data_IF_626000780802
#
_entry.id   IF_626000780802
#
_cell.length_a   1.000
_cell.length_b   1.000
_cell.length_c   1.000
_cell.angle_alpha   90.00
_cell.angle_beta   90.00
_cell.angle_gamma   90.00
#
_symmetry.space_group_name_H-M   'P 1'
#
loop_
_entity.id
_entity.type
_entity.pdbx_description
1 polymer ?
#
# COMPACT_ATOMS: atom_id res chain seq x y z
N UNK A 1 23.58 -3.74 -28.55
CA UNK A 1 24.58 -4.95 -28.59
C UNK A 1 24.17 -5.20 -27.53
N UNK A 2 23.64 -6.61 -27.57
CA UNK A 2 23.31 -7.20 -26.47
C UNK A 2 24.86 -7.96 -25.60
N UNK A 3 24.45 -7.90 -24.68
CA UNK A 3 25.70 -8.66 -24.11
C UNK A 3 24.39 -9.28 -22.78
N UNK A 4 24.59 -11.00 -23.03
CA UNK A 4 24.38 -11.65 -22.35
C UNK A 4 25.00 -12.08 -20.83
N UNK A 5 24.85 -11.61 -20.16
CA UNK A 5 25.17 -12.11 -18.58
C UNK A 5 24.82 -13.42 -17.96
N UNK A 6 25.33 -14.85 -17.72
CA UNK A 6 24.80 -15.61 -17.42
C UNK A 6 25.30 -16.01 -15.67
N UNK A 7 24.36 -15.86 -15.10
CA UNK A 7 24.86 -15.93 -13.58
C UNK A 7 24.29 -17.30 -12.79
N UNK A 8 25.49 -17.98 -12.94
CA UNK A 8 24.85 -19.49 -11.77
C UNK A 8 24.40 -19.09 -10.59
N UNK A 9 24.15 -20.25 -9.87
CA UNK A 9 23.62 -19.42 -8.57
C UNK A 9 24.46 -19.79 -7.14
N UNK A 10 24.36 -18.29 -6.42
CA UNK A 10 24.91 -18.51 -5.49
C UNK A 10 23.68 -18.38 -4.61
N UNK A 11 24.07 -19.42 -3.59
CA UNK A 11 23.38 -19.50 -2.07
C UNK A 11 23.40 -18.21 -1.40
N UNK A 12 22.41 -17.49 -1.12
CA UNK A 12 22.36 -16.63 -0.37
C UNK A 12 21.08 -16.15 0.01
N UNK A 13 20.71 -16.20 1.39
CA UNK A 13 19.19 -16.12 1.75
C UNK A 13 18.71 -14.75 2.01
N UNK A 14 17.54 -15.00 1.49
CA UNK A 14 16.58 -12.81 1.09
C UNK A 14 15.49 -13.10 0.68
N UNK A 15 14.99 -12.63 1.92
CA UNK A 15 13.47 -12.01 1.59
C UNK A 15 12.66 -11.40 0.64
N UNK A 16 11.70 -11.94 -0.44
CA UNK A 16 11.25 -10.69 -1.40
C UNK A 16 10.13 -10.33 -1.18
N UNK A 17 9.74 -9.26 -1.00
CA UNK A 17 8.23 -8.63 -0.68
C UNK A 17 8.07 -7.44 -2.34
N UNK A 18 7.17 -7.95 -2.83
CA UNK A 18 7.08 -6.78 -4.08
C UNK A 18 5.54 -6.81 -4.61
N UNK A 19 5.19 -5.40 -3.83
CA UNK A 19 4.24 -4.46 -4.23
C UNK A 19 3.39 -4.35 -6.00
N UNK A 20 2.25 -3.82 -5.74
CA UNK A 20 0.99 -3.32 -6.43
C UNK A 20 1.35 -2.20 -6.25
N UNK A 21 2.05 -1.43 -7.36
CA UNK A 21 1.50 0.55 -7.79
C UNK A 21 0.03 0.89 -8.18
N UNK A 22 -0.39 1.58 -7.48
CA UNK A 22 -1.40 2.24 -8.49
C UNK A 22 -1.41 3.81 -8.02
N UNK A 23 -0.36 4.33 -8.35
CA UNK A 23 -0.65 5.92 -8.57
C UNK A 23 -1.35 5.79 -9.83
N UNK A 24 -2.45 6.70 -10.39
CA UNK A 24 -2.98 6.76 -11.89
C UNK A 24 -1.55 8.15 -12.36
N UNK A 25 -0.50 7.83 -12.70
CA UNK A 25 0.02 8.62 -13.28
C UNK A 25 0.63 7.85 -15.32
N UNK A 26 -0.30 8.35 -16.26
CA UNK A 26 0.05 8.09 -17.62
C UNK A 26 1.44 7.74 -17.81
N UNK A 27 1.64 6.69 -17.96
CA UNK A 27 2.96 6.10 -18.80
C UNK A 27 3.67 4.99 -18.49
N UNK A 28 3.51 4.03 -19.28
CA UNK A 28 3.84 2.82 -19.45
C UNK A 28 4.79 2.15 -18.61
N UNK A 29 4.90 1.16 -17.66
CA UNK A 29 5.98 0.53 -16.76
C UNK A 29 5.40 -0.62 -17.00
N UNK A 30 6.06 -1.64 -17.43
CA UNK A 30 6.02 -3.57 -17.53
C UNK A 30 7.24 -4.07 -16.98
N UNK A 31 6.91 -4.60 -15.55
CA UNK A 31 7.96 -5.06 -15.01
C UNK A 31 7.13 -6.88 -14.52
N UNK A 32 8.38 -7.71 -15.00
CA UNK A 32 8.03 -8.76 -14.83
C UNK A 32 8.96 -9.28 -14.12
N UNK A 33 8.43 -10.44 -13.21
CA UNK A 33 9.40 -10.89 -12.01
C UNK A 33 9.23 -12.20 -12.17
N UNK A 34 10.56 -12.88 -11.92
CA UNK A 34 10.87 -14.39 -11.61
C UNK A 34 11.09 -14.55 -10.79
N UNK A 35 10.45 -15.11 -9.86
CA UNK A 35 10.90 -15.31 -8.56
C UNK A 35 11.31 -16.99 -8.21
N UNK A 36 13.09 -17.05 -8.22
CA UNK A 36 13.60 -18.60 -7.95
C UNK A 36 12.60 -19.21 -6.31
N UNK A 37 12.90 -19.97 -6.69
CA UNK A 37 12.54 -21.01 -5.52
C UNK A 37 13.39 -20.22 -3.50
N UNK A 38 12.29 -19.77 -3.23
CA UNK A 38 12.66 -19.37 -1.51
C UNK A 38 11.63 -18.97 -0.66
N UNK A 39 11.32 -19.53 0.68
CA UNK A 39 10.13 -19.91 1.26
C UNK A 39 9.64 -18.65 2.22
N UNK A 40 8.65 -18.04 1.61
CA UNK A 40 7.76 -16.92 3.05
C UNK A 40 6.53 -17.20 2.78
N UNK A 41 5.47 -17.30 3.91
CA UNK A 41 4.01 -16.97 4.11
C UNK A 41 3.79 -15.41 4.05
N UNK A 42 3.48 -14.56 3.34
CA UNK A 42 3.24 -13.04 2.84
C UNK A 42 1.83 -13.08 3.12
N UNK A 43 1.09 -12.55 4.43
CA UNK A 43 -0.12 -11.92 4.56
C UNK A 43 0.32 -10.24 3.58
N UNK A 44 -0.70 -9.90 2.56
CA UNK A 44 -1.15 -8.74 2.07
C UNK A 44 -2.27 -8.02 2.73
N UNK A 45 -2.04 -7.05 3.71
CA UNK A 45 -3.27 -6.00 3.29
C UNK A 45 -2.81 -5.02 2.67
N UNK A 46 -3.59 -4.91 1.82
CA UNK A 46 -3.91 -3.86 1.10
C UNK A 46 -4.88 -2.63 1.31
N UNK A 47 -3.87 -1.72 2.07
CA UNK A 47 -5.29 -0.71 2.69
C UNK A 47 -5.04 0.72 1.54
N UNK A 48 -6.56 0.54 0.59
CA UNK A 48 -6.80 1.48 -0.31
C UNK A 48 -7.11 2.80 -0.40
N UNK A 49 -6.67 4.36 0.01
CA UNK A 49 -8.07 5.28 0.30
C UNK A 49 -8.28 5.62 -0.89
N UNK A 50 -9.72 5.28 -0.91
CA UNK A 50 -10.44 6.26 -1.76
C UNK A 50 -12.19 5.03 -1.62
N UNK A 51 -13.27 5.52 -1.34
CA UNK A 51 -14.51 5.12 -1.68
C UNK A 51 -15.73 6.56 -0.97
N UNK A 52 -15.76 7.07 -1.88
CA UNK A 52 -16.44 8.04 -1.49
C UNK A 52 -18.26 7.93 -1.86
N UNK A 53 -18.82 6.67 -1.79
CA UNK A 53 -20.18 6.52 -2.51
C UNK A 53 -20.84 5.82 -2.21
N UNK A 54 -20.68 4.59 -0.80
CA UNK A 54 -21.29 3.51 -0.49
C UNK A 54 -22.61 4.28 0.48
N UNK A 55 -22.61 5.45 1.08
CA UNK A 55 -23.87 6.00 0.78
C UNK A 55 -24.73 6.37 -0.05
N UNK A 56 -24.09 6.18 -1.34
CA UNK A 56 -25.45 6.42 -2.45
C UNK A 56 -26.11 4.90 -2.68
N UNK A 57 -25.34 3.60 -2.53
CA UNK A 57 -26.24 2.40 -2.74
C UNK A 57 -27.02 1.84 -1.61
N UNK A 58 -26.81 2.12 -0.63
CA UNK A 58 -27.66 1.76 0.55
C UNK A 58 -29.15 2.95 0.47
N UNK A 59 -28.75 4.39 0.39
CA UNK A 59 -29.56 5.11 0.06
C UNK A 59 -30.83 4.94 -1.41
N UNK A 60 -29.89 3.97 -2.01
CA UNK A 60 -31.07 3.42 -3.61
C UNK A 60 -31.30 2.36 -3.23
N UNK A 61 -30.66 1.40 -2.56
CA UNK A 61 -31.80 0.49 -1.70
C UNK A 61 -33.06 0.37 -1.01
N UNK A 62 -32.95 1.81 -0.29
CA UNK A 62 -34.01 2.61 0.80
C UNK A 62 -35.17 3.36 -0.26
N UNK A 63 -34.65 3.92 -1.62
CA UNK A 63 -35.43 4.66 -2.88
C UNK A 63 -36.30 3.55 -3.78
N UNK A 64 -35.24 2.23 -3.74
CA UNK A 64 -35.56 1.45 -3.97
C UNK A 64 -36.90 0.77 -3.91
N UNK A 65 -37.59 0.75 -2.07
CA UNK A 65 -38.49 0.48 -1.67
C UNK A 65 -39.73 1.83 -1.55
N UNK A 66 -39.41 2.65 -2.59
CA UNK A 66 -40.10 3.45 -2.51
C UNK A 66 -40.48 3.79 -4.46
N UNK A 67 -40.68 2.99 -4.92
CA UNK A 67 -40.18 3.15 -6.04
C UNK A 67 -40.64 4.21 -7.12
N UNK A 68 -39.24 5.16 -7.82
CA UNK A 68 -38.98 5.79 -8.89
C UNK A 68 -38.11 5.46 -9.53
N UNK A 69 -38.11 4.92 -10.70
CA UNK A 69 -36.66 5.04 -11.55
C UNK A 69 -36.47 6.45 -12.44
N UNK A 70 -35.66 7.05 -11.55
CA UNK A 70 -34.53 8.00 -13.01
C UNK A 70 -33.18 7.18 -13.14
N UNK A 71 -33.36 6.88 -14.78
CA UNK A 71 -32.44 6.72 -15.16
C UNK A 71 -31.68 7.82 -15.41
N UNK A 72 -30.64 7.76 -14.51
CA UNK A 72 -29.48 9.14 -14.57
C UNK A 72 -28.37 8.28 -15.71
N UNK A 73 -28.27 8.91 -16.61
CA UNK A 73 -26.65 8.75 -17.69
C UNK A 73 -25.75 8.73 -16.66
N UNK A 74 -24.86 8.04 -16.09
CA UNK A 74 -24.12 8.22 -15.36
C UNK A 74 -22.59 8.60 -16.05
N UNK A 75 -22.52 9.84 -16.10
CA UNK A 75 -20.98 10.40 -16.86
C UNK A 75 -19.82 9.28 -16.30
N UNK A 76 -18.99 9.20 -16.50
CA UNK A 76 -17.49 8.12 -16.46
C UNK A 76 -16.58 9.10 -15.48
N UNK A 77 -16.75 8.36 -14.26
CA UNK A 77 -16.36 9.09 -13.67
C UNK A 77 -14.50 9.64 -13.71
N UNK A 78 -13.91 10.65 -13.83
CA UNK A 78 -12.77 10.69 -14.45
C UNK A 78 -12.00 10.08 -13.45
N UNK A 79 -10.93 9.43 -14.34
CA UNK A 79 -10.23 8.35 -13.06
C UNK A 79 -10.95 6.77 -12.73
N UNK A 80 -11.99 6.68 -13.33
CA UNK A 80 -12.29 5.12 -13.33
C UNK A 80 -11.65 4.53 -14.81
N UNK A 81 -11.96 2.94 -14.70
CA UNK A 81 -11.56 2.06 -15.63
C UNK A 81 -12.65 1.85 -16.52
N UNK A 82 -13.68 2.90 -17.14
CA UNK A 82 -14.90 2.57 -17.69
C UNK A 82 -15.94 2.25 -16.72
N UNK A 83 -15.90 3.52 -15.41
CA UNK A 83 -16.70 3.46 -14.60
C UNK A 83 -16.67 2.24 -13.71
N UNK A 84 -15.68 1.67 -13.68
CA UNK A 84 -15.28 0.51 -12.60
C UNK A 84 -14.08 1.16 -11.75
N UNK A 85 -13.94 0.67 -10.35
CA UNK A 85 -12.95 1.09 -9.59
C UNK A 85 -12.03 0.27 -9.73
N UNK A 86 -12.22 -0.82 -9.90
CA UNK A 86 -10.36 -1.70 -10.37
C UNK A 86 -10.75 -2.58 -11.64
N UNK A 87 -9.13 -3.08 -12.10
CA UNK A 87 -9.58 -3.87 -13.04
C UNK A 87 -9.70 -5.04 -12.99
N UNK A 88 -10.16 -5.95 -11.51
CA UNK A 88 -10.63 -7.26 -10.69
C UNK A 88 -11.98 -7.32 -11.18
N UNK A 89 -12.59 -5.93 -10.76
CA UNK A 89 -14.24 -5.52 -10.34
C UNK A 89 -14.35 -5.73 -12.54
N UNK A 90 -13.45 -5.09 -13.19
CA UNK A 90 -14.16 -5.09 -14.35
C UNK A 90 -14.21 -6.46 -14.99
N UNK A 91 -13.14 -6.89 -14.89
CA UNK A 91 -13.13 -8.54 -15.37
C UNK A 91 -13.84 -9.40 -14.91
N UNK A 92 -14.31 -9.61 -13.49
CA UNK A 92 -15.17 -10.26 -12.85
C UNK A 92 -16.43 -9.96 -12.99
N UNK A 93 -16.47 -8.95 -13.90
CA UNK A 93 -17.96 -8.18 -13.98
C UNK A 93 -17.93 -8.59 -15.54
N UNK A 94 -17.30 -8.34 -15.85
CA UNK A 94 -17.35 -8.27 -17.76
C UNK A 94 -17.53 -9.64 -18.24
N UNK A 95 -16.36 -10.62 -18.10
CA UNK A 95 -16.32 -11.94 -18.55
C UNK A 95 -16.87 -13.20 -17.83
N UNK A 96 -17.62 -14.39 -18.40
CA UNK A 96 -17.85 -15.49 -17.98
C UNK A 96 -17.11 -16.15 -16.57
N UNK A 97 -17.64 -16.84 -16.03
CA UNK A 97 -16.76 -17.00 -14.56
C UNK A 97 -15.44 -17.82 -14.85
N UNK A 98 -15.46 -18.89 -15.96
CA UNK A 98 -14.23 -19.68 -16.41
C UNK A 98 -13.73 -19.37 -16.94
N UNK A 99 -13.81 -17.91 -17.72
CA UNK A 99 -12.90 -16.61 -18.73
C UNK A 99 -12.09 -15.70 -17.65
N UNK A 100 -12.87 -15.57 -16.45
CA UNK A 100 -12.72 -14.83 -15.27
C UNK A 100 -11.54 -15.36 -14.96
N UNK A 101 -11.63 -16.82 -14.68
CA UNK A 101 -10.64 -17.78 -13.60
C UNK A 101 -9.60 -17.95 -14.42
N UNK A 102 -8.78 -18.03 -16.06
CA UNK A 102 -8.62 -18.15 -16.81
C UNK A 102 -7.84 -17.09 -16.75
N UNK A 103 -8.36 -16.08 -17.51
CA UNK A 103 -7.30 -14.46 -17.48
C UNK A 103 -6.95 -14.11 -15.82
N UNK A 104 -7.39 -14.30 -14.91
CA UNK A 104 -6.56 -14.02 -13.34
C UNK A 104 -5.52 -15.26 -13.09
N UNK A 105 -5.85 -16.25 -13.91
CA UNK A 105 -4.91 -17.63 -13.70
C UNK A 105 -3.38 -17.32 -14.33
N UNK A 106 -3.65 -16.16 -15.52
CA UNK A 106 -2.65 -15.68 -16.69
C UNK A 106 -2.21 -14.44 -16.13
N UNK A 107 -3.12 -13.53 -15.29
CA UNK A 107 -2.32 -12.28 -15.03
C UNK A 107 -1.56 -12.58 -13.17
N UNK A 108 -2.12 -13.03 -12.75
CA UNK A 108 -2.27 -13.22 -11.55
C UNK A 108 -0.88 -14.24 -11.02
N UNK A 109 -1.43 -15.40 -11.45
CA UNK A 109 -0.86 -16.85 -11.46
C UNK A 109 -1.35 -17.30 -10.25
N UNK A 110 -0.67 -18.52 -9.56
CA UNK A 110 -1.25 -19.20 -8.71
C UNK A 110 -0.49 -19.40 -7.33
N UNK A 111 -1.13 -19.73 -6.21
CA UNK A 111 0.24 -19.62 -5.05
C UNK A 111 -0.73 -21.23 -4.37
N UNK A 112 0.61 -22.13 -4.82
CA UNK A 112 0.48 -23.14 -4.54
C UNK A 112 -0.66 -24.28 -5.60
N UNK A 113 -0.24 -23.85 -6.79
CA UNK A 113 -1.57 -24.66 -7.58
C UNK A 113 -3.19 -24.15 -7.30
N UNK A 114 -3.52 -23.20 -6.57
CA UNK A 114 -4.44 -22.68 -6.25
C UNK A 114 -4.96 -20.82 -6.37
N UNK A 115 -5.62 -20.56 -7.20
CA UNK A 115 -6.39 -18.91 -7.02
C UNK A 115 -6.27 -18.53 -5.36
N UNK A 116 -6.28 -17.02 -5.67
CA UNK A 116 -4.87 -16.29 -3.96
C UNK A 116 -6.64 -16.22 -3.43
N UNK A 117 -6.16 -16.64 -2.23
CA UNK A 117 -7.17 -16.57 -1.42
C UNK A 117 -7.22 -15.22 -0.37
N UNK A 118 -9.07 -14.87 -0.42
CA UNK A 118 -9.29 -13.77 0.23
C UNK A 118 -9.33 -14.37 1.87
N UNK A 119 -8.96 -13.06 2.75
CA UNK A 119 -8.83 -13.57 4.22
C UNK A 119 -10.22 -12.31 4.89
N UNK A 120 -10.93 -13.12 6.08
CA UNK A 120 -12.01 -12.05 6.45
C UNK A 120 -10.60 -11.90 7.53
N UNK A 121 -11.29 -9.86 7.74
CA UNK A 121 -11.03 -9.11 8.58
C UNK A 121 -11.76 -8.64 9.84
N UNK A 122 -10.91 -8.72 10.90
CA UNK A 122 -11.79 -8.52 12.18
C UNK A 122 -12.99 -7.82 12.26
N UNK A 123 -13.90 -7.48 12.49
CA UNK A 123 -14.74 -6.60 12.50
C UNK A 123 -14.25 -5.04 12.90
N UNK A 124 -13.80 -5.26 14.09
CA UNK A 124 -12.68 -4.08 14.30
C UNK A 124 -11.92 -3.11 13.34
N UNK A 125 -11.38 -3.61 12.12
CA UNK A 125 -10.68 -3.03 11.26
C UNK A 125 -11.47 -2.76 10.28
N UNK A 126 -12.96 -3.64 9.53
CA UNK A 126 -14.19 -3.51 9.04
C UNK A 126 -14.51 -1.57 9.17
N UNK A 127 -15.35 -1.86 10.58
CA UNK A 127 -15.63 -0.37 11.34
C UNK A 127 -14.93 0.28 11.20
N UNK A 128 -13.35 0.53 11.66
CA UNK A 128 -12.60 1.60 10.81
C UNK A 128 -12.19 2.03 9.62
N UNK A 129 -12.55 1.04 8.70
CA UNK A 129 -12.37 1.10 7.05
C UNK A 129 -13.50 2.20 6.68
N UNK A 130 -14.98 1.92 7.71
CA UNK A 130 -16.61 2.00 7.54
C UNK A 130 -16.72 3.35 7.84
N UNK A 131 -15.89 3.79 8.57
CA UNK A 131 -15.68 4.89 9.38
C UNK A 131 -14.84 5.84 8.95
N UNK A 132 -13.70 5.82 8.52
CA UNK A 132 -12.48 6.98 7.90
C UNK A 132 -12.80 6.58 6.77
N UNK A 133 -13.62 5.95 6.07
CA UNK A 133 -13.88 5.72 4.28
C UNK A 133 -12.53 5.51 3.61
N UNK A 134 -11.38 4.44 3.68
CA UNK A 134 -10.51 3.75 3.14
C UNK A 134 -10.96 2.28 2.70
N UNK A 135 -10.60 1.40 1.70
CA UNK A 135 -10.61 0.66 0.82
C UNK A 135 -10.06 -0.83 2.18
N UNK A 136 -10.30 -1.66 2.45
CA UNK A 136 -9.48 -2.96 3.50
C UNK A 136 -9.68 -4.12 2.53
N UNK A 137 -8.53 -4.74 2.18
CA UNK A 137 -8.28 -6.14 1.37
C UNK A 137 -7.26 -7.17 1.99
N UNK A 138 -7.22 -8.42 2.60
CA UNK A 138 -6.41 -9.17 2.82
C UNK A 138 -6.72 -10.74 1.63
N UNK A 139 -5.28 -10.60 1.56
CA UNK A 139 -5.21 -12.24 0.99
C UNK A 139 -4.11 -13.08 1.89
N UNK A 140 -4.23 -14.65 1.03
CA UNK A 140 -3.09 -15.37 1.74
C UNK A 140 -2.16 -16.18 0.75
N UNK A 141 -0.99 -15.95 1.22
CA UNK A 141 0.18 -17.06 0.43
C UNK A 141 0.50 -17.72 0.88
N UNK A 142 -0.26 -19.08 0.48
CA UNK A 142 0.29 -20.16 1.28
C UNK A 142 1.84 -21.25 0.65
N UNK A 143 2.48 -21.57 1.51
CA UNK A 143 3.85 -22.38 1.11
C UNK A 143 3.80 -23.93 1.16
N UNK A 144 4.04 -24.75 0.53
CA UNK A 144 4.27 -25.93 0.51
C UNK A 144 4.79 -26.69 1.96
N UNK A 145 4.40 -27.24 2.75
CA UNK A 145 4.36 -27.70 4.15
C UNK A 145 6.57 -28.60 4.29
N UNK A 146 6.94 -27.60 4.91
CA UNK A 146 8.27 -28.64 5.22
C UNK A 146 8.26 -29.82 6.54
N UNK A 147 8.90 -30.56 5.83
CA UNK A 147 9.16 -31.83 7.59
C UNK A 147 10.02 -30.98 8.59
N UNK A 148 11.22 -30.25 8.68
CA UNK A 148 11.95 -30.18 9.37
C UNK A 148 12.04 -28.30 10.07
N UNK A 149 10.71 -27.76 9.89
CA UNK A 149 10.59 -26.42 9.74
C UNK A 149 9.02 -25.51 10.09
N UNK A 150 9.36 -25.45 11.10
CA UNK A 150 7.51 -25.08 11.33
C UNK A 150 6.93 -23.56 10.45
N UNK A 151 5.90 -23.51 10.21
CA UNK A 151 5.68 -22.78 9.17
C UNK A 151 5.94 -21.05 9.87
N UNK A 152 6.69 -20.33 9.33
CA UNK A 152 6.68 -18.90 9.66
C UNK A 152 6.28 -17.93 9.19
N UNK A 153 5.23 -17.62 9.47
CA UNK A 153 3.52 -16.75 9.06
C UNK A 153 4.34 -15.17 9.33
N UNK A 154 3.77 -14.39 8.53
CA UNK A 154 3.93 -12.68 8.37
C UNK A 154 2.91 -12.35 8.00
N UNK A 155 2.39 -11.19 8.90
CA UNK A 155 1.47 -10.64 8.35
C UNK A 155 2.41 -8.95 7.63
N UNK A 156 2.06 -8.94 6.19
CA UNK A 156 2.44 -8.03 6.10
C UNK A 156 1.42 -6.30 5.81
N UNK A 157 1.40 -5.51 5.87
CA UNK A 157 0.35 -4.22 5.91
C UNK A 157 1.48 -3.23 4.89
N UNK A 158 0.54 -2.44 3.76
CA UNK A 158 0.53 -1.76 2.29
C UNK A 158 -0.41 -0.80 2.18
N UNK A 159 -0.21 0.13 3.20
CA UNK A 159 -1.03 1.80 3.23
C UNK A 159 -0.68 2.50 1.71
N UNK A 160 -1.62 2.73 1.07
CA UNK A 160 -1.72 3.41 0.05
C UNK A 160 -2.80 5.11 0.31
N UNK A 161 -2.55 6.17 0.04
CA UNK A 161 -3.17 7.77 0.30
C UNK A 161 -3.16 8.42 -0.41
N UNK A 162 -4.28 9.34 -1.13
CA UNK A 162 -3.75 10.36 -1.17
C UNK A 162 -3.64 11.34 -0.24
N UNK A 163 -3.14 13.22 -0.88
CA UNK A 163 -3.08 13.75 0.07
C UNK A 163 -4.48 14.28 0.64
N UNK A 164 -4.06 14.96 2.25
CA UNK A 164 -5.27 15.31 2.88
C UNK A 164 -5.58 16.63 2.91
N UNK A 165 -4.97 17.79 2.46
CA UNK A 165 -5.08 18.77 2.16
C UNK A 165 -4.83 19.53 0.82
N UNK A 166 -5.17 21.01 0.21
CA UNK A 166 -4.62 21.25 -0.89
C UNK A 166 -2.85 21.50 -0.51
N UNK A 167 -2.27 21.47 -1.97
CA UNK A 167 -0.59 21.78 -1.74
C UNK A 167 -0.65 23.21 -1.49
N UNK A 168 -1.66 24.40 -1.27
CA UNK A 168 -1.49 25.58 -1.09
C UNK A 168 -1.74 26.22 0.24
N UNK A 169 -1.98 24.77 1.14
CA UNK A 169 -1.93 25.09 2.60
C UNK A 169 -0.69 25.38 3.52
N UNK A 170 -0.85 25.95 4.36
CA UNK A 170 0.88 25.64 5.42
C UNK A 170 1.03 24.00 5.16
N UNK A 171 2.50 24.28 5.71
CA UNK A 171 2.89 22.89 5.28
C UNK A 171 2.99 22.12 6.85
N UNK A 172 3.08 22.50 8.07
CA UNK A 172 2.55 22.23 9.24
C UNK A 172 1.28 21.49 9.32
N UNK A 173 0.15 22.06 8.72
CA UNK A 173 -0.94 21.55 8.62
C UNK A 173 -1.12 20.29 7.55
N UNK A 174 -0.84 20.35 6.48
CA UNK A 174 -0.76 19.70 5.70
C UNK A 174 0.00 17.99 6.17
N UNK A 175 1.25 17.78 6.81
CA UNK A 175 1.58 16.99 7.29
C UNK A 175 0.64 16.49 8.52
N UNK A 176 0.43 17.62 8.98
CA UNK A 176 -0.70 17.04 10.18
C UNK A 176 -1.74 16.17 9.75
N UNK A 177 -2.69 16.75 8.84
CA UNK A 177 -3.75 16.39 8.15
C UNK A 177 -3.52 14.52 7.59
N UNK A 178 -2.42 14.87 7.05
CA UNK A 178 -1.93 13.79 6.78
C UNK A 178 -1.75 12.30 7.79
N UNK A 179 -1.20 13.09 9.02
CA UNK A 179 -0.77 11.97 10.03
C UNK A 179 -2.36 11.75 10.52
N UNK A 180 -3.45 12.63 10.75
CA UNK A 180 -4.35 12.29 11.41
C UNK A 180 -4.99 11.55 10.69
N UNK A 181 -4.85 11.63 8.91
CA UNK A 181 -5.55 10.41 8.02
C UNK A 181 -5.08 9.39 7.61
N UNK A 182 -3.54 8.94 8.18
CA UNK A 182 -3.30 7.80 8.14
C UNK A 182 -3.02 7.04 9.35
N UNK A 183 -3.28 7.56 10.35
CA UNK A 183 -3.38 6.79 11.99
C UNK A 183 -4.46 6.28 12.02
N UNK A 184 -5.87 6.44 11.63
CA UNK A 184 -6.97 5.25 11.54
C UNK A 184 -6.63 3.95 10.14
N UNK A 185 -5.78 4.32 9.55
CA UNK A 185 -5.44 3.29 8.84
C UNK A 185 -4.33 2.10 9.14
N UNK A 186 -3.20 2.86 10.14
CA UNK A 186 -2.56 1.82 10.51
C UNK A 186 -3.30 1.67 12.08
N UNK A 187 -4.25 1.54 12.34
CA UNK A 187 -4.87 1.16 14.10
C UNK A 187 -5.79 0.18 13.54
N UNK A 188 -6.10 0.19 12.05
CA UNK A 188 -6.64 -0.92 11.39
C UNK A 188 -5.83 -2.12 10.73
N UNK A 189 -4.59 -2.17 10.45
CA UNK A 189 -3.60 -2.84 10.50
C UNK A 189 -2.81 -3.84 11.80
N UNK A 190 -3.02 -2.81 12.51
CA UNK A 190 -2.72 -2.94 14.24
C UNK A 190 -3.92 -3.84 14.93
N UNK A 191 -4.73 -3.57 13.95
CA UNK A 191 -6.08 -4.47 14.41
C UNK A 191 -6.23 -5.88 13.77
N UNK A 192 -5.95 -5.87 12.58
CA UNK A 192 -5.77 -7.00 11.87
C UNK A 192 -4.59 -8.08 11.95
N UNK A 193 -3.80 -7.50 13.06
CA UNK A 193 -2.44 -8.60 13.91
C UNK A 193 -1.36 -8.48 12.60
N UNK A 194 -1.09 -7.27 11.93
CA UNK A 194 -0.11 -6.54 11.16
C UNK A 194 1.36 -6.97 11.92
N UNK A 195 2.36 -7.40 10.79
CA UNK A 195 3.28 -7.68 12.05
C UNK A 195 4.43 -6.33 11.34
N UNK A 196 4.61 -6.46 9.82
CA UNK A 196 5.42 -4.93 8.67
C UNK A 196 4.38 -4.66 8.39
N UNK A 197 4.77 -3.39 8.44
CA UNK A 197 3.90 -2.43 7.78
C UNK A 197 4.74 -1.29 6.39
N UNK A 198 4.47 -1.12 5.54
CA UNK A 198 4.58 -0.32 4.67
C UNK A 198 4.30 0.85 3.98
N UNK A 199 4.85 2.16 4.39
CA UNK A 199 3.95 3.02 3.82
C UNK A 199 4.45 3.56 2.70
N UNK A 200 3.72 4.38 1.88
CA UNK A 200 3.97 5.11 0.65
C UNK A 200 5.40 5.69 0.17
N UNK A 201 6.06 6.07 -1.08
CA UNK A 201 6.99 6.88 -0.96
C UNK A 201 6.63 8.07 -0.85
N UNK A 202 8.18 8.89 0.36
CA UNK A 202 7.59 10.17 0.39
C UNK A 202 5.96 10.60 1.26
N UNK A 203 5.50 9.97 1.70
CA UNK A 203 4.08 9.83 2.36
C UNK A 203 3.63 10.96 3.35
N UNK A 204 4.30 12.02 3.78
CA UNK A 204 4.62 13.00 4.65
C UNK A 204 4.15 13.92 3.65
N UNK A 205 4.05 14.19 2.32
CA UNK A 205 3.68 15.09 1.75
C UNK A 205 3.46 15.06 0.29
N UNK A 206 2.72 16.20 -0.26
CA UNK A 206 2.53 15.99 -1.84
C UNK A 206 3.88 15.54 -2.35
N UNK A 207 3.82 14.71 -3.52
CA UNK A 207 4.81 14.23 -4.65
C UNK A 207 4.96 15.51 -5.32
N UNK A 208 5.45 16.60 -4.91
CA UNK A 208 5.89 17.78 -5.58
C UNK A 208 6.97 18.14 -6.26
N UNK A 209 8.09 16.72 -6.30
CA UNK A 209 9.51 16.70 -7.44
C UNK A 209 9.25 17.43 -8.92
N UNK A 210 7.67 17.21 -9.51
CA UNK A 210 7.35 17.54 -10.70
C UNK A 210 7.98 19.24 -10.80
N UNK A 211 7.34 19.68 -9.68
CA UNK A 211 7.58 21.24 -9.81
C UNK A 211 8.86 22.33 -9.84
N UNK A 212 9.76 21.45 -8.97
CA UNK A 212 11.45 21.88 -9.05
C UNK A 212 11.51 22.93 -8.34
N UNK A 213 10.56 23.28 -7.17
CA UNK A 213 10.59 24.24 -6.46
C UNK A 213 11.18 24.20 -4.96
N UNK A 214 12.44 25.00 -4.72
CA UNK A 214 12.83 24.29 -3.08
C UNK A 214 11.95 24.69 -2.11
N UNK A 215 10.99 25.20 -1.85
CA UNK A 215 10.14 25.36 -1.23
C UNK A 215 9.47 23.80 -0.17
N UNK A 216 9.94 22.75 -1.43
CA UNK A 216 9.36 21.36 -0.39
C UNK A 216 10.23 20.55 0.08
N UNK A 217 11.22 21.61 0.06
CA UNK A 217 12.51 20.92 0.77
C UNK A 217 12.10 21.78 2.22
N UNK A 218 10.85 22.32 3.01
CA UNK A 218 11.02 22.45 4.15
C UNK A 218 10.01 20.91 4.63
N UNK A 219 9.88 19.83 3.95
CA UNK A 219 8.90 19.01 4.84
C UNK A 219 10.12 17.92 5.14
N UNK A 220 11.52 18.27 4.41
CA UNK A 220 12.22 17.33 4.79
C UNK A 220 13.36 17.60 6.56
N UNK A 221 12.92 16.41 7.11
CA UNK A 221 13.38 16.33 8.25
C UNK A 221 14.19 15.41 8.73
N UNK A 222 15.11 15.47 9.73
CA UNK A 222 15.95 14.13 10.48
C UNK A 222 15.43 13.05 10.38
N UNK A 223 16.07 11.90 10.58
CA UNK A 223 15.43 10.50 10.34
C UNK A 223 14.81 10.26 11.66
N UNK A 224 15.34 10.96 13.02
CA UNK A 224 14.46 10.87 14.09
C UNK A 224 13.39 11.92 14.36
N UNK A 225 12.79 12.76 13.00
CA UNK A 225 12.14 13.66 13.00
C UNK A 225 10.96 13.04 13.81
N UNK A 226 9.62 14.20 13.31
CA UNK A 226 8.17 14.28 13.78
C UNK A 226 7.44 12.92 13.61
N UNK A 227 7.56 12.62 12.24
CA UNK A 227 7.17 11.85 11.52
C UNK A 227 7.79 10.21 11.81
N UNK A 228 8.99 10.18 12.26
CA UNK A 228 9.64 8.72 13.15
C UNK A 228 9.05 8.81 13.97
N UNK A 229 9.04 9.75 15.17
CA UNK A 229 8.19 9.54 16.18
C UNK A 229 6.78 9.26 16.32
N UNK A 230 5.93 10.01 15.78
CA UNK A 230 4.65 9.84 15.57
C UNK A 230 4.68 7.82 15.47
N UNK A 231 5.34 7.55 13.98
CA UNK A 231 5.09 6.19 14.02
C UNK A 231 6.17 5.14 15.12
N UNK A 232 6.78 6.00 15.76
CA UNK A 232 7.52 4.61 17.12
C UNK A 232 6.48 4.65 18.27
N UNK A 233 5.77 5.46 18.49
CA UNK A 233 4.84 5.13 19.09
C UNK A 233 3.08 4.44 18.71
N UNK A 234 3.27 4.17 17.39
CA UNK A 234 2.35 3.03 17.22
C UNK A 234 3.19 1.84 16.88
N UNK A 235 3.86 1.41 16.54
CA UNK A 235 4.94 0.35 16.46
C UNK A 235 4.89 0.01 17.35
N UNK A 236 5.36 0.54 18.92
CA UNK A 236 5.19 -0.02 20.16
C UNK A 236 3.61 -0.68 20.35
N UNK A 237 2.48 0.35 20.14
CA UNK A 237 1.12 -0.02 20.57
C UNK A 237 0.57 -0.88 19.57
N UNK A 238 1.13 -1.32 18.35
CA UNK A 238 0.86 -2.81 17.71
C UNK A 238 1.79 -3.73 17.76
N UNK A 239 3.19 -3.69 18.31
CA UNK A 239 4.19 -4.70 18.48
C UNK A 239 4.53 -4.78 17.07
N UNK A 240 4.65 -3.67 16.43
CA UNK A 240 4.72 -4.10 14.71
C UNK A 240 5.90 -3.29 13.98
N UNK A 241 6.40 -3.92 13.17
CA UNK A 241 7.60 -3.00 12.40
C UNK A 241 7.13 -2.23 11.60
N UNK A 242 7.66 -1.13 11.01
CA UNK A 242 7.08 -0.26 10.43
C UNK A 242 8.45 0.82 9.18
N UNK A 243 8.24 0.59 8.31
CA UNK A 243 8.57 1.29 7.39
C UNK A 243 8.32 2.43 7.05
N UNK A 244 9.17 4.18 6.91
CA UNK A 244 8.92 4.90 7.05
C UNK A 244 9.71 5.56 5.30
N UNK A 245 9.06 6.00 4.58
CA UNK A 245 10.01 6.74 3.10
C UNK A 245 9.48 8.23 3.49
N UNK A 246 10.50 8.31 3.93
CA UNK A 246 10.28 10.21 4.03
C UNK A 246 11.84 10.96 3.18
N UNK A 247 11.42 12.32 3.30
CA UNK A 247 11.92 12.73 2.46
C UNK A 247 13.64 13.48 3.72
N UNK A 248 14.66 13.16 4.07
CA UNK A 248 15.55 13.30 4.98
C UNK A 248 16.62 14.04 5.02
N UNK A 249 16.66 15.15 5.24
CA UNK A 249 17.41 16.58 5.56
C UNK A 249 18.64 15.99 6.81
N UNK A 250 19.67 15.80 6.12
CA UNK A 250 21.09 15.08 6.94
C UNK A 250 21.73 16.11 7.56
N UNK A 251 21.50 16.16 8.82
CA UNK A 251 21.86 17.74 9.71
C UNK A 251 23.38 17.75 9.83
N UNK A 252 24.29 16.20 10.08
CA UNK A 252 25.20 15.98 9.75
C UNK A 252 25.87 16.02 8.73
N UNK A 253 25.80 15.69 7.60
CA UNK A 253 26.43 15.83 6.57
C UNK A 253 25.45 17.08 5.77
N UNK A 254 26.09 18.42 6.11
CA UNK A 254 25.96 19.61 5.83
C UNK A 254 24.12 19.68 5.10
N UNK A 255 23.20 19.43 6.08
CA UNK A 255 21.66 19.43 5.42
C UNK A 255 21.64 19.13 4.10
N UNK A 256 22.91 17.91 3.31
CA UNK A 256 21.72 16.74 2.36
C UNK A 256 20.21 16.39 2.60
N UNK A 257 19.67 16.13 1.43
CA UNK A 257 18.37 15.68 1.17
C UNK A 257 18.43 14.82 0.12
N UNK A 258 17.89 13.67 1.21
CA UNK A 258 17.54 12.16 0.62
C UNK A 258 16.15 11.54 0.76
N UNK A 259 16.03 10.66 -0.52
CA UNK A 259 15.19 9.80 -0.31
C UNK A 259 15.36 8.94 0.44
N UNK A 260 14.63 8.47 1.53
CA UNK A 260 15.28 7.92 2.89
C UNK A 260 14.03 6.65 3.51
N UNK A 261 14.21 5.43 3.23
CA UNK A 261 13.55 4.24 3.99
C UNK A 261 13.97 4.34 5.50
N UNK A 262 13.24 4.73 6.47
CA UNK A 262 13.50 4.43 7.61
C UNK A 262 12.84 3.26 8.54
N UNK A 263 13.45 2.56 9.01
CA UNK A 263 12.93 1.12 9.54
C UNK A 263 12.66 1.46 11.50
N UNK A 264 11.48 1.33 11.73
CA UNK A 264 10.97 1.41 13.01
C UNK A 264 11.04 -0.01 13.72
N UNK A 265 11.39 -0.54 14.12
CA UNK A 265 11.35 -1.33 15.18
C UNK A 265 9.92 -1.91 15.79
N UNK A 266 9.68 -3.00 16.05
CA UNK A 266 8.56 -3.65 16.96
C UNK A 266 8.65 -2.76 17.98
N UNK A 267 9.07 -2.77 18.78
CA UNK A 267 9.82 -2.00 20.18
C UNK A 267 10.19 -0.19 20.19
N UNK A 268 9.68 0.15 18.59
CA UNK A 268 9.68 1.89 18.61
C UNK A 268 11.29 2.10 18.78
N UNK A 269 12.16 1.08 18.54
CA UNK A 269 13.62 1.67 18.54
C UNK A 269 13.97 1.85 16.63
N UNK A 270 14.67 2.67 16.17
CA UNK A 270 14.92 2.72 15.01
C UNK A 270 16.12 1.75 14.48
N UNK A 271 15.53 0.80 13.72
CA UNK A 271 16.60 -0.31 13.12
C UNK A 271 17.79 0.14 12.41
N UNK A 272 17.28 0.99 11.55
CA UNK A 272 18.01 1.18 10.74
C UNK A 272 17.86 2.47 9.55
N UNK A 273 18.46 3.24 8.45
CA UNK A 273 17.58 3.64 7.28
C UNK A 273 18.30 2.92 5.91
N UNK A 274 17.86 3.01 5.04
CA UNK A 274 18.17 2.94 3.57
C UNK A 274 17.91 4.53 2.65
N UNK A 275 18.77 4.80 1.88
CA UNK A 275 18.50 5.90 1.07
C UNK A 275 18.71 5.23 -0.46
N UNK A 276 17.94 6.28 -1.38
CA UNK A 276 17.57 5.64 -2.53
C UNK A 276 18.88 5.43 -3.64
N UNK A 277 19.22 4.74 -4.01
CA UNK A 277 20.50 4.40 -4.72
C UNK A 277 20.33 5.52 -5.89
N UNK A 278 19.16 4.43 -6.83
CA UNK A 278 18.24 4.92 -8.49
C UNK A 278 17.84 5.73 -8.00
N UNK A 279 18.14 7.33 -8.78
CA UNK A 279 17.61 8.49 -8.74
C UNK A 279 17.18 8.53 -10.01
N UNK A 280 15.72 8.85 -9.94
CA UNK A 280 15.15 8.81 -11.26
C UNK A 280 14.90 10.26 -12.08
#
# INVERSE_FOLDING_TARGET
MQSYVVCTPVTDVGMVVLVIISCYLKHRIRIFLNLSKSIYLVFSVTLTVERKLRKKERKREREMENGEEKIENSEAKDGSICGFDSLNELLSTSLPPHLFQEVNRLLQGLNCGKSLETLALPDSADDLSLKYDFDIKAFCFRAEKEELREPQMVRVGLIQNSTALPTTAPFPDQKKAIFQKVKPIIDAAGASGVNVLCLQEAWTMPFAFCTREKRWCEFAEPVDGESTQFLQDLARKYNMVIVSPILERDVKHGETLWNTAVVIGNHGNIIGKHRKVNVC
#
